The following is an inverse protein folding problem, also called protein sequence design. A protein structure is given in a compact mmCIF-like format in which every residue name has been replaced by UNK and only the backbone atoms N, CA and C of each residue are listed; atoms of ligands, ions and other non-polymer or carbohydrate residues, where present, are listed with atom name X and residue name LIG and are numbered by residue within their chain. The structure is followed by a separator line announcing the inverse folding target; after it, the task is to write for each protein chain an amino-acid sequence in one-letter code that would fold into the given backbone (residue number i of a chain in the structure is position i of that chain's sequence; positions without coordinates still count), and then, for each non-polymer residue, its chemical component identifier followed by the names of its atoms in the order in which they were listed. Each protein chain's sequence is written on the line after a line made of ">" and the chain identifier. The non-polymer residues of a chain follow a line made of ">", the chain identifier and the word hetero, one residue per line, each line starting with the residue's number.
data_IF_737036418749
#
_entry.id   IF_737036418749
#
_cell.length_a   1.000
_cell.length_b   1.000
_cell.length_c   1.000
_cell.angle_alpha   90.00
_cell.angle_beta   90.00
_cell.angle_gamma   90.00
#
_symmetry.space_group_name_H-M   'P 1'
#
loop_
_entity.id
_entity.type
_entity.pdbx_description
1 polymer ?
#
# COMPACT_ATOMS: atom_id res chain seq x y z
N UNK A 1 14.36 15.37 22.00
CA UNK A 1 14.20 15.28 20.55
C UNK A 1 13.56 13.84 19.90
N UNK A 2 12.87 13.42 18.97
CA UNK A 2 11.92 12.75 18.53
C UNK A 2 12.82 11.56 18.36
N UNK A 3 11.76 10.01 18.76
CA UNK A 3 12.67 9.07 18.79
C UNK A 3 12.03 8.75 16.80
N UNK A 4 13.16 8.63 16.03
CA UNK A 4 12.84 8.39 14.90
C UNK A 4 11.75 7.56 14.50
N UNK A 5 11.27 8.33 13.57
CA UNK A 5 10.43 7.52 12.72
C UNK A 5 10.45 6.22 11.76
N UNK A 6 9.68 5.56 12.32
CA UNK A 6 10.18 4.55 10.60
C UNK A 6 9.46 4.77 9.68
N UNK A 7 10.35 5.25 8.83
CA UNK A 7 10.34 5.73 7.81
C UNK A 7 9.41 4.74 6.48
N UNK A 8 8.48 4.21 6.69
CA UNK A 8 7.81 3.34 5.63
C UNK A 8 8.04 3.85 4.25
N UNK A 9 8.44 4.64 3.57
CA UNK A 9 8.73 5.39 2.44
C UNK A 9 9.92 5.98 1.95
N UNK A 10 10.52 5.33 1.70
CA UNK A 10 12.09 5.24 1.65
C UNK A 10 12.27 5.10 0.07
N UNK A 11 11.33 5.08 -1.00
CA UNK A 11 11.78 4.87 -2.63
C UNK A 11 11.82 6.31 -2.84
N UNK A 12 12.61 6.36 -3.93
CA UNK A 12 12.78 7.55 -4.36
C UNK A 12 11.86 7.95 -5.91
N UNK A 13 11.83 9.05 -6.24
CA UNK A 13 11.13 8.90 -7.72
C UNK A 13 9.89 8.92 -7.61
N UNK A 14 9.00 9.18 -6.67
CA UNK A 14 7.69 8.67 -6.92
C UNK A 14 6.70 9.63 -6.91
N UNK A 15 5.57 9.25 -7.92
CA UNK A 15 5.11 11.28 -8.16
C UNK A 15 3.87 11.38 -6.95
N UNK A 16 4.26 12.66 -6.91
CA UNK A 16 2.71 13.00 -5.68
C UNK A 16 3.66 13.35 -4.53
N UNK A 17 4.54 12.82 -4.05
CA UNK A 17 5.41 13.34 -2.87
C UNK A 17 7.09 13.47 -3.25
N UNK A 18 7.52 14.05 -1.98
CA UNK A 18 9.03 14.72 -2.04
C UNK A 18 9.32 13.13 -1.81
N UNK A 19 10.62 12.92 -2.10
CA UNK A 19 11.65 12.32 -1.43
C UNK A 19 12.34 12.07 -0.76
N UNK A 20 12.50 10.91 0.02
CA UNK A 20 12.66 11.24 1.79
C UNK A 20 14.04 12.11 1.96
N UNK A 21 14.14 12.51 2.43
CA UNK A 21 15.30 13.45 3.64
C UNK A 21 16.28 13.14 3.83
N UNK A 22 17.40 12.89 3.77
CA UNK A 22 18.58 12.43 4.53
C UNK A 22 18.88 13.00 5.54
N UNK A 23 18.78 12.44 6.39
CA UNK A 23 19.81 12.82 7.90
C UNK A 23 21.65 12.84 8.09
N UNK A 24 21.67 14.06 8.71
CA UNK A 24 22.95 14.44 8.78
C UNK A 24 23.66 13.41 10.10
N UNK A 25 22.93 13.08 11.24
CA UNK A 25 23.47 12.27 12.52
C UNK A 25 22.39 12.21 12.91
N UNK A 26 22.48 11.07 13.60
CA UNK A 26 21.19 10.34 14.47
C UNK A 26 22.21 9.40 15.66
N UNK A 27 22.08 9.29 17.34
CA UNK A 27 22.80 8.37 17.81
C UNK A 27 21.99 7.47 17.80
N UNK A 28 21.20 6.65 17.11
CA UNK A 28 20.52 5.47 16.78
C UNK A 28 19.63 5.62 15.75
N UNK A 29 19.67 4.74 14.74
CA UNK A 29 18.88 4.41 13.92
C UNK A 29 17.55 3.35 13.97
N UNK A 30 16.34 3.02 13.64
CA UNK A 30 15.59 2.57 13.30
C UNK A 30 15.14 2.29 12.13
N UNK A 31 15.47 1.75 10.90
CA UNK A 31 15.04 1.61 9.77
C UNK A 31 14.24 0.43 9.46
N UNK A 32 13.67 0.21 8.59
CA UNK A 32 13.24 -1.10 7.45
C UNK A 32 13.83 -1.65 6.31
N UNK A 33 13.38 -2.64 6.36
CA UNK A 33 14.41 -3.85 5.74
C UNK A 33 13.71 -4.69 4.54
N UNK A 34 12.27 -3.88 4.02
CA UNK A 34 11.48 -5.12 2.91
C UNK A 34 12.17 -5.74 2.23
N UNK A 35 12.80 -4.77 1.08
CA UNK A 35 14.16 -5.07 0.63
C UNK A 35 15.31 -5.04 0.38
N UNK A 36 15.50 -5.01 1.64
CA UNK A 36 17.02 -4.92 1.86
C UNK A 36 17.97 -5.95 1.61
N UNK A 37 17.30 -6.97 0.49
CA UNK A 37 18.55 -8.21 0.11
C UNK A 37 18.45 -7.79 -1.31
N UNK A 38 17.55 -7.13 -2.27
CA UNK A 38 17.35 -6.86 -3.59
C UNK A 38 16.92 -5.43 -4.11
N UNK A 39 17.03 -5.08 -5.49
CA UNK A 39 16.69 -4.13 -5.96
C UNK A 39 15.30 -3.84 -6.82
N UNK A 40 15.16 -3.03 -7.24
CA UNK A 40 13.92 -3.07 -7.88
C UNK A 40 13.87 -2.94 -9.12
N UNK A 41 13.50 -3.49 -10.21
CA UNK A 41 13.07 -3.33 -11.58
C UNK A 41 13.28 -1.77 -11.96
N UNK A 42 13.60 -1.37 -12.89
CA UNK A 42 13.47 -0.17 -13.63
C UNK A 42 11.75 0.00 -13.85
N UNK A 43 11.37 1.26 -12.88
CA UNK A 43 10.01 1.24 -13.07
C UNK A 43 9.56 1.68 -14.79
N UNK A 44 8.29 0.91 -15.06
CA UNK A 44 7.67 1.15 -16.30
C UNK A 44 6.90 2.54 -16.25
N UNK A 45 6.59 3.26 -17.17
CA UNK A 45 5.17 4.08 -17.29
C UNK A 45 4.17 3.67 -17.20
N UNK A 46 4.09 3.60 -15.21
CA UNK A 46 2.84 2.91 -14.70
C UNK A 46 1.15 3.78 -15.44
N UNK A 47 1.01 4.88 -15.47
CA UNK A 47 0.30 5.70 -16.86
C UNK A 47 -0.18 4.61 -17.82
N UNK A 48 0.98 4.42 -18.65
CA UNK A 48 1.07 3.62 -19.87
C UNK A 48 0.39 2.60 -19.71
N UNK A 49 0.84 1.56 -18.59
CA UNK A 49 0.24 -0.07 -18.11
C UNK A 49 -1.06 0.00 -17.53
N UNK A 50 -1.42 1.28 -16.67
CA UNK A 50 -2.53 1.00 -16.26
C UNK A 50 -3.52 1.30 -17.39
N UNK A 51 -2.83 2.21 -18.29
CA UNK A 51 -3.93 2.10 -19.31
C UNK A 51 -4.06 1.02 -20.09
N UNK A 52 -3.02 0.47 -20.66
CA UNK A 52 -3.04 -1.38 -21.31
C UNK A 52 -4.17 -1.85 -20.44
N UNK A 53 -3.90 -2.00 -18.72
CA UNK A 53 -5.37 -3.23 -18.29
C UNK A 53 -6.49 -2.37 -18.39
N UNK A 54 -6.72 -1.00 -18.12
CA UNK A 54 -7.98 -0.58 -18.46
C UNK A 54 -8.76 -0.70 -20.10
N UNK A 55 -7.72 -0.58 -21.11
CA UNK A 55 -8.61 -1.00 -22.30
C UNK A 55 -8.66 -2.43 -22.30
N UNK A 56 -8.26 -3.17 -22.43
CA UNK A 56 -8.13 -4.87 -21.99
C UNK A 56 -9.32 -5.15 -21.24
N UNK A 57 -9.79 -4.02 -20.19
CA UNK A 57 -10.62 -4.55 -19.05
C UNK A 57 -12.04 -3.68 -20.13
N UNK A 58 -11.77 -2.81 -20.31
CA UNK A 58 -13.17 -2.01 -20.53
C UNK A 58 -13.60 -2.65 -21.99
N UNK A 59 -12.91 -3.01 -23.00
CA UNK A 59 -12.97 -4.00 -24.11
C UNK A 59 -14.00 -5.10 -24.01
N UNK A 60 -13.96 -5.92 -23.13
CA UNK A 60 -14.28 -7.24 -21.90
C UNK A 60 -15.76 -6.36 -21.48
N UNK A 61 -16.36 -5.02 -21.66
CA UNK A 61 -16.95 -4.73 -20.91
C UNK A 61 -16.99 -4.99 -19.23
N UNK A 62 -15.95 -5.12 -18.64
CA UNK A 62 -15.71 -5.35 -17.28
C UNK A 62 -15.37 -4.26 -16.46
N UNK A 63 -14.97 -4.28 -15.04
CA UNK A 63 -14.99 -3.48 -14.11
C UNK A 63 -13.00 -3.40 -13.76
N UNK A 64 -12.42 -2.96 -13.40
CA UNK A 64 -11.24 -2.92 -13.26
C UNK A 64 -11.25 -2.50 -11.14
N UNK A 65 -10.93 -3.87 -10.50
CA UNK A 65 -10.95 -3.18 -9.29
C UNK A 65 -9.47 -3.19 -8.50
N UNK A 66 -9.35 -2.50 -8.02
CA UNK A 66 -7.81 -1.61 -7.47
C UNK A 66 -7.99 -1.90 -6.15
N UNK A 67 -7.60 -3.37 -5.17
CA UNK A 67 -7.54 -3.44 -3.42
C UNK A 67 -6.33 -2.00 -3.38
N UNK A 68 -6.77 -1.45 -2.73
CA UNK A 68 -5.34 -0.12 -2.22
C UNK A 68 -6.12 0.14 -0.57
N UNK A 69 -4.59 0.70 -0.25
CA UNK A 69 -4.51 1.19 1.34
C UNK A 69 -5.32 2.74 0.78
N UNK A 70 -6.19 3.17 1.83
CA UNK A 70 -6.48 4.54 1.88
C UNK A 70 -5.55 5.77 1.75
N UNK A 71 -4.37 5.65 2.97
CA UNK A 71 -3.55 6.38 2.44
C UNK A 71 -1.90 6.09 1.86
N UNK A 72 -2.15 6.75 0.72
CA UNK A 72 -0.76 6.90 -0.15
C UNK A 72 -0.76 6.32 -1.54
N UNK A 73 -1.49 4.82 -1.46
CA UNK A 73 -1.39 4.07 -2.85
C UNK A 73 -2.46 4.36 -3.37
N UNK A 74 -3.51 4.81 -2.75
CA UNK A 74 -4.87 5.25 -3.13
C UNK A 74 -4.76 6.81 -4.13
N UNK A 75 -4.10 7.47 -3.19
CA UNK A 75 -3.57 9.00 -3.91
C UNK A 75 -2.96 8.93 -5.46
N UNK A 76 -1.95 7.58 -5.24
CA UNK A 76 -1.07 7.74 -6.36
C UNK A 76 -1.64 7.08 -7.75
N UNK A 77 -2.64 6.00 -7.33
CA UNK A 77 -3.37 5.78 -8.29
C UNK A 77 -4.26 6.87 -9.22
N UNK A 78 -4.79 7.39 -8.32
CA UNK A 78 -5.37 8.86 -8.66
C UNK A 78 -4.84 9.98 -9.59
N UNK A 79 -3.29 10.29 -9.19
CA UNK A 79 -2.46 11.04 -10.04
C UNK A 79 -2.47 10.13 -11.20
N UNK A 80 -2.12 8.96 -11.70
CA UNK A 80 -1.78 8.25 -12.37
C UNK A 80 -3.18 7.86 -13.34
N UNK A 81 -4.22 8.04 -12.89
CA UNK A 81 -5.74 7.96 -13.69
C UNK A 81 -5.83 9.03 -14.08
N UNK A 82 -5.24 10.54 -13.40
CA UNK A 82 -5.58 12.12 -14.02
C UNK A 82 -4.73 11.77 -15.21
N UNK A 83 -3.33 11.56 -15.34
CA UNK A 83 -2.60 11.75 -16.44
C UNK A 83 -2.59 10.78 -17.55
N UNK A 84 -3.22 9.33 -16.99
CA UNK A 84 -4.52 8.57 -17.97
C UNK A 84 -4.99 9.61 -19.00
N UNK A 85 -6.16 10.20 -18.25
CA UNK A 85 -7.16 11.10 -18.74
C UNK A 85 -6.39 12.52 -19.63
N UNK A 86 -5.61 13.37 -18.72
CA UNK A 86 -4.71 14.20 -19.76
C UNK A 86 -4.18 14.24 -20.62
N UNK A 87 -3.29 12.49 -20.49
CA UNK A 87 -2.47 12.73 -22.05
C UNK A 87 -2.80 11.81 -22.89
N UNK A 88 -4.54 11.43 -22.45
CA UNK A 88 -5.28 10.84 -24.01
C UNK A 88 -5.07 9.04 -23.75
N UNK A 89 -4.15 8.85 -23.06
CA UNK A 89 -3.86 7.45 -23.06
C UNK A 89 -5.24 6.14 -23.28
N UNK A 90 -6.43 6.67 -22.72
CA UNK A 90 -7.22 5.74 -23.16
C UNK A 90 -8.24 6.40 -24.04
N UNK A 91 -7.53 6.26 -25.76
CA UNK A 91 -8.99 7.33 -26.43
C UNK A 91 -9.81 6.93 -26.82
N UNK A 92 -9.98 5.22 -26.75
CA UNK A 92 -11.88 4.60 -26.66
C UNK A 92 -12.09 4.73 -25.61
N UNK A 93 -11.96 5.35 -24.29
CA UNK A 93 -12.92 5.70 -23.41
C UNK A 93 -12.35 6.54 -22.54
N UNK A 94 -12.51 7.70 -22.82
CA UNK A 94 -12.45 8.93 -23.41
C UNK A 94 -12.97 9.62 -21.33
N UNK A 95 -14.74 8.74 -21.29
CA UNK A 95 -15.06 9.29 -19.99
C UNK A 95 -15.46 8.45 -19.00
N UNK A 96 -14.07 7.65 -19.00
CA UNK A 96 -14.22 6.38 -17.94
C UNK A 96 -14.54 7.52 -16.30
N UNK A 97 -14.94 6.59 -15.45
CA UNK A 97 -15.06 7.18 -14.17
C UNK A 97 -14.47 5.75 -13.48
N UNK A 98 -13.79 6.83 -12.12
CA UNK A 98 -13.46 6.47 -11.18
C UNK A 98 -14.19 6.46 -9.79
N UNK A 99 -14.29 5.49 -9.01
CA UNK A 99 -14.74 4.84 -7.66
C UNK A 99 -13.90 4.89 -6.55
N UNK A 100 -13.54 6.37 -5.89
CA UNK A 100 -13.05 5.65 -4.36
C UNK A 100 -14.06 5.48 -3.66
N UNK A 101 -14.35 4.30 -2.93
CA UNK A 101 -15.04 3.66 -2.39
C UNK A 101 -14.60 3.22 -0.77
N UNK A 102 -13.71 4.14 -0.15
CA UNK A 102 -13.17 4.28 1.19
C UNK A 102 -13.43 5.48 1.96
N UNK A 103 -14.40 5.91 2.74
CA UNK A 103 -14.36 6.92 3.36
C UNK A 103 -13.48 7.46 4.26
N UNK A 104 -12.31 6.92 4.47
CA UNK A 104 -10.91 6.64 5.35
C UNK A 104 -9.71 7.21 4.26
N UNK A 105 -9.76 6.67 3.03
CA UNK A 105 -9.08 7.40 1.68
C UNK A 105 -9.78 8.54 1.26
N UNK A 106 -11.13 9.00 1.02
CA UNK A 106 -11.55 10.01 0.85
C UNK A 106 -10.87 11.21 1.93
N UNK A 107 -10.85 11.23 3.48
CA UNK A 107 -10.38 11.79 4.50
C UNK A 107 -8.85 11.94 4.23
N UNK A 108 -7.82 10.69 3.70
CA UNK A 108 -6.49 10.82 3.63
C UNK A 108 -6.00 11.90 2.57
N UNK A 109 -7.25 11.98 1.28
CA UNK A 109 -7.22 12.37 0.07
C UNK A 109 -7.41 14.29 -0.06
N UNK A 110 -8.38 14.24 1.42
CA UNK A 110 -8.25 15.98 1.61
C UNK A 110 -7.18 16.34 2.29
N UNK A 111 -6.38 15.08 3.56
CA UNK A 111 -5.54 15.68 4.19
C UNK A 111 -3.89 15.83 3.26
N UNK A 112 -4.25 15.33 1.44
CA UNK A 112 -2.70 15.68 1.10
C UNK A 112 -3.39 17.22 0.14
N UNK A 113 -4.34 17.44 0.00
CA UNK A 113 -4.44 19.01 -0.23
C UNK A 113 -4.45 19.94 0.93
N UNK A 114 -4.63 19.62 1.78
CA UNK A 114 -3.73 20.40 2.70
C UNK A 114 -2.32 21.01 3.14
N UNK A 115 -1.63 19.90 2.32
CA UNK A 115 -0.51 19.30 2.62
C UNK A 115 0.55 19.34 1.67
N UNK A 116 0.36 20.45 0.25
CA UNK A 116 0.63 20.82 -0.41
C UNK A 116 2.22 20.95 -0.19
N UNK A 117 2.15 22.34 0.28
CA UNK A 117 3.82 22.82 0.40
C UNK A 117 4.88 21.96 1.29
N UNK A 118 4.06 21.14 1.79
CA UNK A 118 5.29 20.38 2.74
C UNK A 118 5.68 18.75 2.25
N UNK A 119 4.74 18.27 1.95
CA UNK A 119 4.40 16.82 1.15
C UNK A 119 4.80 16.45 -0.15
N UNK A 120 4.06 17.62 -1.20
CA UNK A 120 3.99 17.17 -2.43
C UNK A 120 6.00 17.80 -3.40
N UNK A 121 5.39 16.24 -4.20
CA UNK A 121 7.05 17.15 -5.10
C UNK A 121 6.97 18.42 -6.08
N UNK A 122 8.46 18.60 -6.43
CA UNK A 122 7.96 19.75 -7.38
C UNK A 122 7.03 19.83 -8.66
N UNK A 123 6.57 18.47 -8.94
CA UNK A 123 6.11 18.44 -10.23
C UNK A 123 4.64 18.52 -9.83
N UNK A 124 4.17 17.91 -8.83
CA UNK A 124 2.94 18.01 -8.18
C UNK A 124 2.42 19.45 -7.37
N UNK A 125 3.51 20.32 -7.49
CA UNK A 125 3.01 21.37 -6.41
C UNK A 125 3.24 22.72 -7.86
N UNK A 126 3.94 22.33 -8.71
CA UNK A 126 3.79 23.21 -10.05
C UNK A 126 2.43 23.10 -10.70
N UNK A 127 2.30 21.72 -10.77
CA UNK A 127 0.38 21.43 -10.99
C UNK A 127 -0.52 21.98 -10.72
N UNK A 128 -0.31 22.21 -9.13
CA UNK A 128 -1.46 22.81 -8.15
C UNK A 128 -0.84 24.82 -8.43
N UNK A 129 0.23 24.89 -8.76
CA UNK A 129 0.69 26.62 -8.86
C UNK A 129 -0.25 26.94 -9.74
N UNK A 130 -0.39 25.83 -11.14
CA UNK A 130 -0.75 26.06 -12.25
C UNK A 130 -2.31 25.93 -12.26
N UNK A 131 -3.16 25.84 -10.65
CA UNK A 131 -4.78 25.71 -10.84
C UNK A 131 -5.27 24.32 -11.03
N UNK A 132 -4.34 23.51 -11.27
CA UNK A 132 -4.21 22.02 -11.31
C UNK A 132 -4.49 21.13 -10.30
N UNK A 133 -5.43 20.42 -9.66
CA UNK A 133 -5.59 19.12 -8.72
C UNK A 133 -4.97 17.99 -9.48
N UNK A 134 -3.74 17.43 -8.90
CA UNK A 134 -2.88 16.27 -9.59
C UNK A 134 -3.46 15.30 -8.92
N UNK A 135 -4.83 15.12 -8.14
CA UNK A 135 -5.22 14.22 -8.07
C UNK A 135 -6.96 14.10 -8.11
N UNK A 136 -7.45 15.02 -8.48
CA UNK A 136 -9.14 15.07 -9.24
C UNK A 136 -8.67 15.50 -10.52
N UNK A 137 -9.87 14.91 -11.01
CA UNK A 137 -10.31 15.07 -12.43
C UNK A 137 -11.42 14.29 -13.16
N UNK A 138 -12.10 15.18 -14.00
CA UNK A 138 -12.86 14.84 -14.70
C UNK A 138 -13.66 13.37 -14.63
N UNK A 139 -14.35 12.83 -13.97
CA UNK A 139 -15.34 11.61 -13.87
C UNK A 139 -14.44 10.43 -12.72
N UNK A 140 -13.65 11.54 -12.00
CA UNK A 140 -13.89 11.16 -10.05
C UNK A 140 -15.22 10.96 -9.15
N UNK A 141 -15.23 10.31 -8.65
CA UNK A 141 -16.33 9.91 -7.97
C UNK A 141 -15.74 9.32 -6.71
N UNK A 142 -16.75 9.84 -5.24
CA UNK A 142 -16.40 9.07 -4.28
C UNK A 142 -17.73 9.15 -3.28
N UNK A 143 -17.59 7.76 -3.02
CA UNK A 143 -19.13 6.98 -2.12
C UNK A 143 -18.34 6.39 -0.75
N UNK A 144 -19.37 7.53 0.33
CA UNK A 144 -19.41 7.87 1.63
C UNK A 144 -20.29 7.02 2.43
N UNK A 145 -21.17 6.60 2.10
CA UNK A 145 -22.00 6.28 2.32
C UNK A 145 -22.04 4.31 1.90
N UNK A 146 -22.94 3.42 2.62
CA UNK A 146 -22.82 2.09 2.09
C UNK A 146 -24.46 2.15 1.12
N UNK A 147 -25.26 3.10 1.08
CA UNK A 147 -25.72 3.17 -0.61
C UNK A 147 -25.18 3.48 -1.50
N UNK A 148 -24.37 4.30 -1.33
CA UNK A 148 -23.23 5.19 -2.49
C UNK A 148 -22.12 3.55 -3.03
N UNK A 149 -21.82 3.21 -1.89
CA UNK A 149 -21.17 2.05 -2.43
C UNK A 149 -21.88 0.86 -2.91
N UNK A 150 -22.75 0.22 -2.29
CA UNK A 150 -23.98 -0.37 -3.20
C UNK A 150 -24.21 -0.42 -4.55
N UNK A 151 -24.48 1.07 -4.95
CA UNK A 151 -24.71 1.76 -6.48
C UNK A 151 -24.08 1.49 -7.32
N UNK A 152 -22.70 1.60 -6.71
CA UNK A 152 -21.19 1.52 -7.39
C UNK A 152 -21.90 -0.24 -8.57
N UNK A 153 -22.08 -0.92 -7.92
CA UNK A 153 -22.18 -2.48 -8.17
C UNK A 153 -23.37 -2.52 -9.35
N UNK A 154 -24.37 -1.68 -8.82
CA UNK A 154 -25.46 -2.11 -9.43
C UNK A 154 -25.16 -0.92 -11.51
N UNK A 155 -24.34 -0.21 -11.04
CA UNK A 155 -24.04 0.69 -12.33
C UNK A 155 -23.14 -0.55 -13.33
N UNK A 156 -23.98 -0.46 -14.35
CA UNK A 156 -23.36 -1.54 -15.81
C UNK A 156 -22.18 -0.78 -16.32
N UNK A 157 -22.06 0.33 -16.39
CA UNK A 157 -20.64 1.07 -17.50
C UNK A 157 -19.63 0.16 -17.15
N UNK A 158 -18.38 -0.17 -17.85
CA UNK A 158 -16.98 -0.43 -17.10
C UNK A 158 -16.64 0.93 -16.55
N UNK A 159 -16.10 0.74 -15.41
CA UNK A 159 -15.39 1.74 -14.56
C UNK A 159 -14.25 1.11 -13.75
N UNK A 160 -13.55 2.63 -13.29
CA UNK A 160 -12.17 1.52 -12.35
C UNK A 160 -12.90 1.74 -10.62
N UNK A 161 -12.70 1.11 -10.01
CA UNK A 161 -13.16 0.92 -8.51
C UNK A 161 -12.61 0.93 -7.41
N UNK A 162 -11.22 1.30 -6.96
CA UNK A 162 -10.33 1.57 -5.88
C UNK A 162 -10.82 1.53 -4.46
N UNK A 163 -10.59 1.09 -3.62
CA UNK A 163 -11.03 0.53 -2.16
C UNK A 163 -9.88 -0.30 -1.21
N UNK A 164 -10.33 0.30 -0.19
CA UNK A 164 -9.57 -0.38 0.69
C UNK A 164 -10.78 -2.09 1.45
N UNK A 165 -9.73 -2.63 2.18
CA UNK A 165 -7.86 -2.72 2.25
C UNK A 165 -7.24 -3.59 1.09
N UNK A 166 -6.06 -2.63 0.92
CA UNK A 166 -5.00 -3.26 0.21
C UNK A 166 -4.64 -4.91 0.32
N UNK A 167 -4.73 -5.36 1.09
CA UNK A 167 -4.53 -7.00 1.63
C UNK A 167 -6.20 -8.00 1.24
N UNK A 168 -6.81 -6.99 0.58
CA UNK A 168 -8.75 -7.84 0.66
C UNK A 168 -9.47 -8.26 1.82
N UNK A 169 -8.37 -8.41 2.97
CA UNK A 169 -8.67 -8.78 4.42
C UNK A 169 -9.72 -8.28 5.34
N UNK A 170 -10.71 -7.10 4.59
CA UNK A 170 -11.65 -6.20 5.44
C UNK A 170 -12.03 -5.08 4.16
N UNK A 171 -12.61 -4.55 4.85
CA UNK A 171 -13.28 -2.98 3.89
C UNK A 171 -14.22 -3.48 2.92
N UNK A 172 -14.47 -2.61 2.16
CA UNK A 172 -15.46 -1.97 1.11
C UNK A 172 -15.00 -3.06 -0.10
N UNK A 173 -13.97 -3.38 -0.48
CA UNK A 173 -13.26 -4.20 -1.56
C UNK A 173 -13.52 -5.56 -1.46
N UNK A 174 -13.92 -6.32 -0.15
CA UNK A 174 -14.70 -7.40 -0.37
C UNK A 174 -15.90 -7.64 -0.78
N UNK A 175 -16.86 -6.70 -0.74
CA UNK A 175 -18.31 -6.43 -1.45
C UNK A 175 -17.50 -6.36 -2.70
N UNK A 176 -17.01 -5.34 -3.66
CA UNK A 176 -16.48 -5.77 -4.66
C UNK A 176 -15.99 -7.02 -5.30
N UNK A 177 -14.97 -7.53 -4.90
CA UNK A 177 -14.52 -8.42 -5.00
C UNK A 177 -15.63 -9.51 -5.10
N UNK A 178 -16.70 -10.13 -4.16
CA UNK A 178 -18.06 -10.58 -3.99
C UNK A 178 -18.43 -10.54 -5.70
N UNK A 179 -18.82 -8.97 -5.99
CA UNK A 179 -19.36 -8.86 -7.36
C UNK A 179 -18.53 -8.66 -8.79
N UNK A 180 -17.00 -9.45 -8.55
CA UNK A 180 -16.18 -8.92 -9.20
C UNK A 180 -15.87 -10.13 -9.66
N UNK A 181 -15.41 -10.99 -8.58
CA UNK A 181 -14.48 -12.10 -9.37
C UNK A 181 -15.06 -13.24 -9.77
N UNK A 182 -16.52 -13.73 -10.03
CA UNK A 182 -16.96 -14.56 -10.90
C UNK A 182 -17.05 -14.24 -12.21
N UNK A 183 -16.79 -12.58 -12.55
CA UNK A 183 -16.90 -12.03 -13.60
C UNK A 183 -15.85 -12.36 -14.73
N UNK A 184 -16.11 -13.05 -16.10
CA UNK A 184 -14.87 -13.23 -16.73
C UNK A 184 -14.00 -11.95 -17.41
N UNK A 185 -15.20 -10.98 -17.55
CA UNK A 185 -14.85 -9.54 -18.29
C UNK A 185 -14.18 -8.68 -17.03
N UNK A 186 -14.10 -8.74 -16.18
CA UNK A 186 -13.37 -7.77 -14.62
C UNK A 186 -12.21 -8.50 -14.56
N UNK A 187 -11.31 -7.22 -14.02
CA UNK A 187 -10.08 -7.21 -13.69
C UNK A 187 -9.85 -6.98 -11.76
N UNK A 188 -9.12 -7.98 -11.49
CA UNK A 188 -8.34 -7.81 -9.76
C UNK A 188 -7.48 -7.22 -10.35
N UNK A 189 -6.95 -5.52 -9.98
CA UNK A 189 -5.55 -5.42 -10.28
C UNK A 189 -4.82 -5.06 -8.85
N UNK A 190 -3.79 -5.86 -8.83
CA UNK A 190 -2.99 -5.37 -7.53
C UNK A 190 -1.64 -4.45 -7.67
N UNK A 191 -2.15 -3.59 -6.76
CA UNK A 191 -0.43 -2.35 -6.88
C UNK A 191 0.50 -2.76 -6.03
N UNK A 192 0.69 -3.70 -5.68
CA UNK A 192 1.61 -3.34 -4.10
C UNK A 192 2.39 -5.13 -3.78
N UNK A 193 2.62 -5.24 -3.23
CA UNK A 193 3.04 -6.86 -2.42
C UNK A 193 1.73 -7.67 -1.58
N UNK A 194 1.53 -8.88 -1.55
CA UNK A 194 0.29 -9.22 -1.17
C UNK A 194 1.17 -10.33 -0.14
N UNK A 195 1.01 -10.31 1.15
CA UNK A 195 1.32 -11.01 2.22
C UNK A 195 0.88 -12.49 2.40
N UNK A 196 2.12 -13.31 2.47
CA UNK A 196 0.94 -14.70 2.72
C UNK A 196 0.33 -15.15 3.49
N UNK A 197 -0.90 -15.76 3.89
CA UNK A 197 -1.51 -15.73 4.19
C UNK A 197 -2.87 -15.11 4.17
N UNK A 198 -2.87 -14.26 3.28
CA UNK A 198 -3.75 -12.82 3.14
C UNK A 198 -4.87 -13.61 1.17
N UNK A 199 -6.00 -12.97 1.49
CA UNK A 199 -6.68 -13.43 0.48
C UNK A 199 -6.32 -12.49 -0.53
N UNK A 200 -5.52 -11.36 -1.25
CA UNK A 200 -4.96 -10.88 -1.98
C UNK A 200 -3.66 -11.95 -2.71
N UNK A 201 -2.88 -11.90 -1.85
CA UNK A 201 -2.01 -13.36 -1.99
C UNK A 201 -3.03 -14.56 -2.57
N UNK A 202 -3.33 -15.09 -1.97
CA UNK A 202 -4.28 -16.21 -2.79
C UNK A 202 -4.64 -16.17 -3.79
N UNK A 203 -5.58 -15.03 -4.51
CA UNK A 203 -5.80 -14.41 -5.59
C UNK A 203 -4.69 -14.50 -6.44
N UNK A 204 -3.54 -13.79 -6.30
CA UNK A 204 -2.23 -13.85 -7.32
C UNK A 204 -1.63 -15.12 -7.41
N UNK A 205 -1.44 -15.87 -6.29
CA UNK A 205 -1.50 -17.41 -6.66
C UNK A 205 -2.72 -18.53 -7.46
N UNK A 206 -3.46 -17.94 -7.95
CA UNK A 206 -4.06 -18.35 -8.79
C UNK A 206 -5.52 -19.36 -8.06
N UNK A 207 -5.77 -19.01 -7.13
CA UNK A 207 -7.22 -19.85 -6.59
C UNK A 207 -8.12 -19.60 -7.06
N UNK A 208 -9.01 -20.93 -6.95
CA UNK A 208 -10.13 -21.15 -8.15
C UNK A 208 -11.45 -20.64 -7.85
N UNK A 209 -11.19 -20.79 -6.41
CA UNK A 209 -12.48 -20.02 -5.22
C UNK A 209 -12.09 -19.72 -3.76
N UNK A 210 -12.58 -18.79 -3.30
CA UNK A 210 -12.56 -17.90 -2.29
C UNK A 210 -14.01 -17.94 -1.40
N UNK A 211 -13.77 -17.77 -0.25
CA UNK A 211 -15.12 -17.58 0.89
C UNK A 211 -15.16 -15.95 1.30
N UNK A 212 -16.65 -15.62 0.59
CA UNK A 212 -16.96 -14.11 0.78
C UNK A 212 -17.83 -13.95 1.68
N UNK A 213 -18.14 -13.59 2.91
CA UNK A 213 -19.73 -13.97 3.29
C UNK A 213 -20.00 -14.84 3.98
N UNK A 214 -18.88 -15.79 3.78
CA UNK A 214 -19.76 -17.12 4.05
C UNK A 214 -20.06 -17.93 2.59
N UNK A 215 -20.10 -17.33 1.70
CA UNK A 215 -20.41 -17.38 0.48
C UNK A 215 -19.10 -18.13 -0.52
N UNK A 216 -19.10 -19.62 -1.18
CA UNK A 216 -18.36 -19.62 -2.13
C UNK A 216 -18.81 -18.87 -3.58
N UNK A 217 -17.02 -18.15 -4.02
CA UNK A 217 -17.32 -17.20 -5.14
C UNK A 217 -16.03 -17.98 -5.68
N UNK A 218 -16.61 -18.19 -6.98
CA UNK A 218 -15.10 -18.47 -7.98
C UNK A 218 -14.89 -17.44 -8.57
N UNK A 219 -13.38 -17.94 -9.18
CA UNK A 219 -12.48 -16.55 -9.42
C UNK A 219 -12.12 -16.98 -10.93
N UNK A 220 -12.97 -16.28 -11.97
CA UNK A 220 -13.31 -16.47 -13.30
C UNK A 220 -12.20 -14.86 -13.87
N UNK A 221 -12.49 -13.77 -12.95
CA UNK A 221 -11.71 -12.61 -13.33
C UNK A 221 -10.48 -12.67 -13.48
N UNK A 222 -10.25 -11.82 -14.39
CA UNK A 222 -8.53 -11.44 -14.91
C UNK A 222 -7.77 -10.98 -13.21
N UNK A 223 -6.99 -11.64 -12.67
CA UNK A 223 -6.15 -11.73 -11.74
C UNK A 223 -4.73 -10.65 -12.48
N UNK A 224 -4.30 -9.51 -12.12
CA UNK A 224 -3.42 -9.05 -12.72
C UNK A 224 -2.33 -8.30 -11.52
N UNK A 225 -1.16 -8.32 -11.64
CA UNK A 225 -0.14 -7.57 -10.80
C UNK A 225 0.75 -6.51 -11.49
N UNK A 226 0.63 -5.45 -10.90
CA UNK A 226 1.34 -4.23 -11.50
C UNK A 226 2.46 -4.05 -10.80
N UNK A 227 3.88 -4.65 -11.10
CA UNK A 227 5.12 -4.94 -10.16
C UNK A 227 5.70 -3.42 -9.70
N UNK A 228 6.48 -2.94 -9.09
CA UNK A 228 7.49 -1.91 -9.08
C UNK A 228 6.90 -0.89 -8.26
N UNK A 229 5.51 -1.06 -8.00
CA UNK A 229 4.66 0.27 -6.95
C UNK A 229 5.17 -0.20 -5.63
N UNK A 230 6.11 0.27 -5.32
CA UNK A 230 6.07 -0.07 -3.64
C UNK A 230 6.58 1.35 -2.99
N UNK A 231 6.11 1.42 -1.68
CA UNK A 231 6.60 2.72 -1.25
C UNK A 231 7.53 2.22 -0.41
N UNK A 232 8.44 0.76 -0.16
CA UNK A 232 9.70 0.63 0.64
C UNK A 232 10.85 1.07 -0.65
N UNK A 233 11.76 1.24 -0.25
CA UNK A 233 13.46 1.27 -0.53
C UNK A 233 13.66 -0.08 -1.15
N UNK A 234 14.38 0.19 -2.01
CA UNK A 234 15.51 -1.12 -2.37
C UNK A 234 16.50 -0.99 -1.41
N UNK A 235 17.88 -1.96 -1.61
CA UNK A 235 18.83 -2.70 -1.08
C UNK A 235 19.39 -1.05 -1.53
N UNK A 236 19.85 -0.76 -2.81
CA UNK A 236 20.51 0.20 -2.84
C UNK A 236 19.93 1.45 -2.72
N UNK A 237 18.71 2.22 -2.47
CA UNK A 237 18.43 3.24 -2.06
C UNK A 237 18.08 3.36 -0.38
N UNK A 238 18.13 2.25 0.36
CA UNK A 238 18.15 1.83 1.68
C UNK A 238 19.74 2.45 2.00
N UNK A 239 20.70 1.77 1.46
CA UNK A 239 22.20 1.91 1.58
C UNK A 239 22.81 3.23 1.04
N UNK A 240 22.14 4.27 0.30
CA UNK A 240 22.44 5.38 0.49
C UNK A 240 21.84 6.18 1.26
N UNK A 241 21.10 5.94 1.55
CA UNK A 241 20.28 6.76 2.74
C UNK A 241 21.04 6.50 3.88
N UNK A 242 20.76 5.75 5.01
CA UNK A 242 22.19 4.99 5.68
C UNK A 242 23.56 5.82 5.81
N UNK A 243 23.85 5.50 4.16
CA UNK A 243 25.35 6.14 3.95
C UNK A 243 25.78 7.22 3.96
N UNK A 244 24.57 8.22 4.28
CA UNK A 244 24.58 9.70 4.12
C UNK A 244 24.74 10.41 5.57
N UNK A 245 24.44 9.75 6.41
CA UNK A 245 25.25 10.14 8.06
C UNK A 245 26.68 10.29 7.89
N UNK A 246 26.41 11.94 8.40
CA UNK A 246 28.28 12.07 8.09
C UNK A 246 29.07 11.91 10.07
N UNK A 247 28.31 11.15 10.69
CA UNK A 247 28.17 11.07 12.21
C UNK A 247 28.00 9.48 12.08
N UNK A 248 28.67 8.54 12.30
CA UNK A 248 28.21 6.96 12.71
C UNK A 248 27.14 6.58 13.91
N UNK A 249 25.64 6.71 13.58
CA UNK A 249 24.82 6.41 14.97
C UNK A 249 25.75 5.38 15.87
N UNK A 250 25.19 5.48 17.20
CA UNK A 250 26.24 4.23 17.85
C UNK A 250 25.61 3.02 17.60
N UNK A 251 24.19 2.74 16.91
CA UNK A 251 24.11 1.23 16.93
C UNK A 251 22.14 1.55 15.73
N UNK A 252 22.54 1.12 14.45
CA UNK A 252 21.55 0.51 13.67
C UNK A 252 20.31 -0.19 14.18
N UNK A 253 19.18 -0.31 14.18
CA UNK A 253 18.63 -1.09 14.53
C UNK A 253 17.64 -1.50 13.03
N UNK A 254 17.77 -2.55 12.73
CA UNK A 254 17.17 -3.21 11.41
C UNK A 254 15.77 -4.06 11.57
N UNK A 255 14.70 -3.50 11.01
CA UNK A 255 13.38 -4.06 11.80
C UNK A 255 12.24 -3.97 10.35
N UNK A 256 11.15 -4.53 10.11
CA UNK A 256 9.97 -4.46 9.39
C UNK A 256 10.87 -5.14 7.87
N UNK A 257 10.99 -6.29 7.73
CA UNK A 257 11.32 -6.95 7.00
C UNK A 257 11.21 -8.48 7.61
N UNK A 258 11.46 -9.88 6.71
CA UNK A 258 11.75 -11.11 6.23
C UNK A 258 12.79 -11.17 7.28
N UNK A 259 12.66 -12.25 8.43
CA UNK A 259 14.16 -12.45 9.63
C UNK A 259 15.38 -12.65 8.52
N UNK A 260 15.33 -13.40 7.45
CA UNK A 260 16.82 -13.53 6.52
C UNK A 260 16.74 -11.82 6.06
N UNK A 261 16.10 -11.12 5.18
CA UNK A 261 16.22 -10.49 5.05
C UNK A 261 16.63 -9.34 5.76
N UNK A 262 16.09 -8.71 6.81
CA UNK A 262 16.55 -8.11 8.21
C UNK A 262 18.20 -8.27 8.41
N UNK A 263 18.31 -9.63 8.98
CA UNK A 263 19.88 -10.07 8.78
C UNK A 263 20.59 -9.73 7.81
N UNK A 264 20.16 -10.13 6.53
CA UNK A 264 21.43 -9.93 5.55
C UNK A 264 21.65 -8.49 5.39
N UNK A 265 20.60 -7.71 5.63
CA UNK A 265 20.34 -5.82 5.18
C UNK A 265 21.67 -5.68 6.79
N UNK A 266 21.35 -6.13 7.78
CA UNK A 266 21.80 -5.57 8.72
C UNK A 266 23.50 -6.08 8.59
N UNK A 267 24.11 -7.14 8.23
CA UNK A 267 25.60 -7.72 7.61
C UNK A 267 25.91 -6.78 6.77
N UNK A 268 25.16 -6.25 5.62
CA UNK A 268 25.62 -5.19 4.60
C UNK A 268 25.65 -4.17 5.12
N UNK A 269 25.02 -3.47 6.17
CA UNK A 269 25.10 -2.53 6.73
C UNK A 269 26.55 -2.00 7.78
N UNK A 270 26.59 -3.30 8.13
CA UNK A 270 27.96 -3.26 9.07
C UNK A 270 29.23 -3.67 7.88
N UNK A 271 29.02 -4.37 7.47
CA UNK A 271 30.54 -4.36 6.18
C UNK A 271 30.61 -3.32 5.37
N UNK A 272 29.72 -3.34 4.54
CA UNK A 272 29.99 -2.47 3.50
C UNK A 272 29.77 -1.04 3.77
N UNK A 273 28.93 -0.44 4.93
CA UNK A 273 28.43 0.72 5.48
C UNK A 273 29.80 1.16 6.55
N UNK A 274 29.83 -0.02 7.36
CA UNK A 274 30.79 0.04 8.55
C UNK A 274 30.02 0.47 10.02
N UNK A 275 28.74 0.69 9.52
CA UNK A 275 28.24 1.05 11.10
C UNK A 275 27.64 -0.43 12.24
N UNK A 276 27.26 0.03 13.12
CA UNK A 276 27.02 -1.17 14.09
C UNK A 276 25.53 -1.74 13.68
N UNK A 277 25.35 -2.45 13.16
CA UNK A 277 23.91 -2.52 12.84
C UNK A 277 23.63 -3.62 12.71
N UNK A 278 22.32 -4.37 13.27
CA UNK A 278 21.82 -5.44 14.05
C UNK A 278 20.29 -5.16 13.40
N UNK A 279 20.15 -6.65 13.64
CA UNK A 279 18.17 -7.21 13.23
C UNK A 279 17.62 -7.37 14.25
N UNK A 280 17.07 -6.87 15.29
CA UNK A 280 16.40 -6.90 16.74
C UNK A 280 15.18 -8.57 16.77
N UNK A 281 15.51 -9.21 17.96
CA UNK A 281 14.06 -10.17 17.65
C UNK A 281 12.91 -9.83 18.68
N UNK A 282 12.10 -10.73 18.47
CA UNK A 282 10.69 -9.96 18.85
C UNK A 282 11.12 -10.11 20.51
N UNK A 283 10.82 -9.12 21.59
CA UNK A 283 11.41 -9.12 22.75
C UNK A 283 12.74 -8.62 23.52
N UNK A 284 13.67 -8.27 22.19
CA UNK A 284 15.20 -7.76 22.53
C UNK A 284 14.95 -6.52 23.13
N UNK A 285 15.42 -6.14 24.16
CA UNK A 285 15.73 -4.89 24.35
C UNK A 285 17.01 -4.28 24.71
N UNK A 286 17.11 -2.45 24.47
CA UNK A 286 18.47 -2.24 24.94
C UNK A 286 18.45 -1.17 25.24
N UNK A 287 19.26 -0.84 26.70
CA UNK A 287 19.45 0.44 26.79
C UNK A 287 20.24 1.45 26.08
N UNK A 288 19.75 2.40 25.35
CA UNK A 288 20.14 4.08 24.74
C UNK A 288 21.03 4.62 25.42
N UNK A 289 21.01 4.30 26.58
CA UNK A 289 22.21 5.27 27.23
C UNK A 289 23.73 4.79 27.18
N UNK A 290 23.59 3.58 27.37
CA UNK A 290 25.09 2.25 27.65
C UNK A 290 25.14 1.49 25.73
N UNK A 291 23.92 1.48 25.37
CA UNK A 291 23.94 0.87 23.93
C UNK A 291 23.77 -0.46 24.37
N UNK A 292 24.01 -0.90 25.65
CA UNK A 292 23.57 -1.93 26.07
C UNK A 292 22.59 -3.51 25.70
N UNK A 293 22.56 -4.51 25.05
CA UNK A 293 22.01 -5.51 25.57
C UNK A 293 21.42 -5.95 27.04
N UNK A 294 20.24 -5.24 27.28
CA UNK A 294 19.43 -5.66 28.65
C UNK A 294 18.53 -6.62 29.11
N UNK A 295 18.18 -7.32 27.81
CA UNK A 295 17.14 -8.57 27.39
C UNK A 295 16.82 -9.23 25.98
N UNK A 296 17.12 -10.60 26.58
CA UNK A 296 17.25 -10.93 25.01
C UNK A 296 15.75 -11.95 24.88
N UNK A 297 15.41 -11.36 23.56
CA UNK A 297 14.32 -12.36 23.10
C UNK A 297 14.15 -13.88 22.90
N UNK A 298 13.09 -14.16 22.65
CA UNK A 298 12.89 -15.58 22.13
C UNK A 298 13.67 -15.79 20.19
N UNK A 299 14.16 -16.30 20.49
CA UNK A 299 14.58 -17.10 19.06
C UNK A 299 13.66 -18.17 18.24
N UNK A 300 12.19 -18.30 19.09
CA UNK A 300 11.78 -19.18 18.56
C UNK A 300 10.81 -18.15 17.87
N UNK A 301 10.36 -18.84 16.60
CA UNK A 301 9.45 -18.87 15.42
C UNK A 301 7.96 -18.59 16.04
N UNK A 302 7.83 -17.53 16.37
CA UNK A 302 6.31 -17.19 16.66
C UNK A 302 5.24 -18.04 15.59
N UNK A 303 4.72 -19.11 15.46
CA UNK A 303 4.39 -19.51 14.71
C UNK A 303 2.53 -18.61 14.34
N UNK A 304 2.85 -18.58 13.20
CA UNK A 304 1.48 -17.59 12.84
C UNK A 304 0.31 -17.82 13.14
N UNK A 305 -0.02 -18.36 14.44
CA UNK A 305 -1.95 -18.98 14.26
C UNK A 305 -2.33 -18.70 13.16
N UNK A 306 -2.44 -19.44 12.64
CA UNK A 306 -3.25 -19.43 11.19
C UNK A 306 -4.28 -19.34 12.01
N UNK A 307 -5.05 -17.70 11.53
CA UNK A 307 -6.10 -17.34 12.17
C UNK A 307 -7.08 -18.43 11.29
N UNK A 308 -7.54 -19.62 11.79
CA UNK A 308 -8.50 -20.11 11.70
C UNK A 308 -9.95 -19.60 11.47
N UNK A 309 -10.78 -19.46 10.49
CA UNK A 309 -11.57 -18.71 10.15
C UNK A 309 -12.25 -18.68 11.56
N UNK A 310 -12.41 -16.72 12.04
CA UNK A 310 -12.53 -16.22 12.91
C UNK A 310 -14.10 -16.36 13.24
N UNK A 311 -14.78 -17.43 13.09
CA UNK A 311 -15.51 -17.73 14.85
C UNK A 311 -15.31 -16.99 15.87
N UNK A 312 -15.25 -15.61 15.63
CA UNK A 312 -15.39 -14.83 16.90
C UNK A 312 -17.24 -14.49 17.04
N UNK A 313 -17.35 -15.58 18.05
CA UNK A 313 -18.38 -15.70 18.96
C UNK A 313 -17.65 -14.43 20.12
N UNK A 314 -17.13 -13.34 20.06
CA UNK A 314 -17.14 -12.56 21.29
C UNK A 314 -18.19 -12.31 21.10
N UNK A 315 -19.13 -12.44 22.00
CA UNK A 315 -20.56 -12.00 22.63
C UNK A 315 -19.61 -10.10 23.20
N UNK A 316 -18.86 -9.52 23.07
CA UNK A 316 -18.44 -8.54 23.34
C UNK A 316 -18.40 -7.39 22.44
N UNK A 317 -18.12 -7.65 20.80
CA UNK A 317 -17.50 -7.37 19.35
C UNK A 317 -19.48 -6.78 19.42
N UNK A 318 -19.93 -8.40 19.42
CA UNK A 318 -21.82 -7.99 18.99
C UNK A 318 -22.55 -6.83 19.80
N UNK A 319 -22.30 -6.65 21.04
CA UNK A 319 -22.65 -5.83 22.08
C UNK A 319 -22.14 -4.70 21.56
N UNK A 320 -20.86 -4.14 21.43
CA UNK A 320 -20.05 -2.89 20.84
C UNK A 320 -21.34 -2.65 19.59
N UNK A 321 -21.32 -3.26 18.69
CA UNK A 321 -21.72 -3.28 17.66
C UNK A 321 -23.31 -2.98 17.30
N UNK A 322 -24.12 -3.31 18.63
CA UNK A 322 -25.56 -3.24 18.99
C UNK A 322 -25.56 -1.69 19.53
N UNK A 323 -24.78 -1.83 20.58
CA UNK A 323 -24.93 -0.29 21.18
C UNK A 323 -24.52 1.13 20.53
N UNK A 324 -23.58 0.94 19.24
CA UNK A 324 -23.19 1.77 17.99
C UNK A 324 -24.75 2.10 17.49
N UNK A 325 -25.23 1.22 16.71
CA UNK A 325 -26.08 1.46 15.61
C UNK A 325 -27.76 2.13 16.95
N UNK A 326 -27.82 1.93 18.19
CA UNK A 326 -28.76 2.63 19.05
C UNK A 326 -28.38 3.85 19.32
N UNK A 327 -26.79 4.45 19.09
CA UNK A 327 -26.73 6.09 19.34
C UNK A 327 -26.29 6.26 17.99
N UNK A 328 -27.29 6.25 16.84
CA UNK A 328 -27.53 6.80 15.56
C UNK A 328 -28.79 6.82 15.56
#
# INVERSE_FOLDING_TARGET
>A
RGLGDVYKRQNYNRPLIRDPEYLEEADYVIMESTYGNRNHNTPPDYAAELAKVMNSTFTKGGNLVIPAFSVGRTQEMLYYMRRIKTEGLLPEYPGFEVYIDSPLAVEATNIFHKSVEECFDEEARQLVQSGINPIQFPGLKVAVSSEESKMINFNQKSKVIISASGMCEAGRIRHHLKHNLWRTDSTILFVRYQVPGTLGYSLLNGVKKVKLFGEEIEVRASIVNLPGISGHADRDHLTAWIANFKKPPKKVFIVHGEETTAVEFAEHVKNDVGFDALAPYSGDAYDLLTGEQIAQGSRQLVEKKTQGVYHAKSGAFDRLMIAGERLI
#
